data_IF_558150336868
#
_entry.id   IF_558150336868
#
_cell.length_a   1.000
_cell.length_b   1.000
_cell.length_c   1.000
_cell.angle_alpha   90.00
_cell.angle_beta   90.00
_cell.angle_gamma   90.00
#
_symmetry.space_group_name_H-M   'P 1'
#
loop_
_entity.id
_entity.type
_entity.pdbx_description
1 polymer ?
#
# COMPACT_ATOMS: atom_id res chain seq x y z
N UNK A 1 -10.49 -16.68 16.12
CA UNK A 1 -10.83 -15.36 14.96
C UNK A 1 -9.05 -14.27 15.02
N UNK A 2 -8.64 -15.17 13.77
CA UNK A 2 -7.01 -15.15 13.47
C UNK A 2 -6.93 -15.13 12.28
N UNK A 3 -7.56 -15.65 11.37
CA UNK A 3 -7.49 -16.59 10.03
C UNK A 3 -7.38 -15.59 9.08
N UNK A 4 -7.88 -14.57 8.78
CA UNK A 4 -7.79 -13.71 7.60
C UNK A 4 -6.82 -12.81 6.95
N UNK A 5 -5.58 -12.63 7.93
CA UNK A 5 -4.43 -11.90 7.68
C UNK A 5 -3.25 -13.28 6.68
N UNK A 6 -3.40 -14.11 6.24
CA UNK A 6 -3.11 -15.13 6.29
C UNK A 6 -3.26 -15.01 4.15
N UNK A 7 -4.34 -14.63 3.60
CA UNK A 7 -4.88 -14.98 2.13
C UNK A 7 -4.40 -14.37 1.43
N UNK A 8 -3.75 -12.90 2.05
CA UNK A 8 -3.13 -11.65 0.60
C UNK A 8 -1.82 -12.32 0.70
N UNK A 9 -1.67 -13.47 1.03
CA UNK A 9 -0.18 -13.50 -0.02
C UNK A 9 -0.06 -14.27 -1.15
N UNK A 10 -1.29 -14.26 -1.79
CA UNK A 10 -1.62 -15.42 -3.11
C UNK A 10 -1.29 -14.10 -4.36
N UNK A 11 -0.58 -14.21 -4.71
CA UNK A 11 -0.24 -13.42 -6.42
C UNK A 11 -0.98 -12.23 -6.75
N UNK A 12 -0.38 -11.27 -6.36
CA UNK A 12 -0.44 -9.98 -6.77
C UNK A 12 0.77 -10.28 -8.01
N UNK A 13 0.18 -10.90 -9.35
CA UNK A 13 0.61 -10.31 -10.70
C UNK A 13 0.31 -9.17 -11.17
N UNK A 14 0.52 -8.10 -10.30
CA UNK A 14 0.53 -6.83 -11.04
C UNK A 14 1.73 -6.55 -11.69
N UNK A 15 1.83 -6.41 -13.57
CA UNK A 15 2.73 -6.10 -14.20
C UNK A 15 3.64 -4.84 -13.77
N UNK A 16 3.67 -5.19 -12.68
CA UNK A 16 5.02 -3.65 -12.29
C UNK A 16 6.46 -4.67 -12.12
N UNK A 17 7.40 -4.86 -13.19
CA UNK A 17 8.19 -5.18 -13.17
C UNK A 17 9.20 -3.75 -12.44
N UNK A 18 9.32 -4.51 -10.68
CA UNK A 18 10.58 -3.24 -10.36
C UNK A 18 11.83 -3.44 -10.91
N UNK A 19 11.94 -2.25 -11.43
CA UNK A 19 13.13 -2.19 -12.47
C UNK A 19 14.02 -1.82 -11.13
N UNK A 20 14.37 -2.83 -10.16
CA UNK A 20 15.66 -3.17 -9.89
C UNK A 20 16.81 -2.66 -10.29
N UNK A 21 17.39 -1.73 -10.36
CA UNK A 21 19.07 -1.74 -10.80
C UNK A 21 19.68 -2.47 -9.84
N UNK A 22 20.10 -3.38 -11.33
CA UNK A 22 20.96 -4.71 -10.80
C UNK A 22 22.31 -3.62 -10.17
N UNK A 23 22.85 -2.46 -11.08
CA UNK A 23 23.98 -2.22 -9.99
C UNK A 23 24.18 -2.15 -8.62
N UNK A 24 22.73 -1.06 -8.35
CA UNK A 24 22.20 -0.53 -6.79
C UNK A 24 22.35 -2.54 -5.91
N UNK A 25 21.90 -3.21 -6.62
CA UNK A 25 21.25 -4.28 -5.71
C UNK A 25 22.41 -5.41 -5.86
N UNK A 26 23.33 -5.11 -7.02
CA UNK A 26 24.53 -5.82 -6.29
C UNK A 26 25.58 -5.25 -5.53
N UNK A 27 25.66 -4.24 -4.65
CA UNK A 27 26.80 -3.49 -3.85
C UNK A 27 26.09 -4.36 -2.75
N UNK A 28 25.28 -4.35 -2.19
CA UNK A 28 24.68 -5.25 -0.85
C UNK A 28 25.18 -6.62 -0.83
N UNK A 29 26.03 -5.89 0.54
CA UNK A 29 26.74 -7.41 1.44
C UNK A 29 25.84 -8.48 2.56
N UNK A 30 24.82 -7.88 2.69
CA UNK A 30 24.58 -8.60 3.66
C UNK A 30 23.02 -8.94 2.60
N UNK A 31 22.33 -10.80 2.72
CA UNK A 31 21.01 -10.57 1.85
C UNK A 31 19.90 -10.53 2.64
N UNK A 32 19.98 -9.77 4.14
CA UNK A 32 19.01 -9.36 4.14
C UNK A 32 18.74 -7.68 3.91
N UNK A 33 19.47 -7.30 3.34
CA UNK A 33 19.50 -5.55 2.73
C UNK A 33 18.91 -6.40 1.45
N UNK A 34 19.05 -6.99 0.39
CA UNK A 34 18.38 -6.96 -0.47
C UNK A 34 16.57 -7.20 -0.32
N UNK A 35 16.75 -8.48 0.58
CA UNK A 35 14.92 -9.12 0.82
C UNK A 35 14.61 -7.63 1.70
N UNK A 36 15.06 -6.47 2.31
CA UNK A 36 14.46 -5.17 3.10
C UNK A 36 14.61 -4.29 1.97
N UNK A 37 15.31 -4.29 0.55
CA UNK A 37 15.11 -3.45 -0.07
C UNK A 37 13.78 -3.76 -1.36
N UNK A 38 14.09 -4.99 -1.35
CA UNK A 38 12.85 -5.60 -2.33
C UNK A 38 11.20 -5.57 -2.20
N UNK A 39 11.14 -6.08 -0.75
CA UNK A 39 10.26 -5.46 0.00
C UNK A 39 9.31 -4.10 0.06
N UNK A 40 10.51 -2.83 0.52
CA UNK A 40 10.13 -1.33 0.20
C UNK A 40 9.75 -1.23 -0.65
N UNK A 41 10.36 -1.79 -2.16
CA UNK A 41 10.32 -0.84 -3.67
C UNK A 41 8.61 -1.83 -3.80
N UNK A 42 8.57 -3.19 -3.31
CA UNK A 42 7.70 -3.97 -3.64
C UNK A 42 6.02 -2.62 -3.07
N UNK A 43 6.33 -2.03 -2.36
CA UNK A 43 5.66 -1.03 -1.56
C UNK A 43 5.50 0.14 -1.83
N UNK A 44 5.96 0.34 -3.24
CA UNK A 44 6.32 1.83 -3.99
C UNK A 44 4.77 2.53 -3.66
N UNK A 45 5.11 3.92 -3.41
CA UNK A 45 4.08 4.51 -2.86
C UNK A 45 3.75 4.23 -1.36
N UNK A 46 4.04 3.73 -0.71
CA UNK A 46 3.73 3.50 0.96
C UNK A 46 4.47 4.21 1.28
N UNK A 47 4.87 5.08 2.70
CA UNK A 47 5.91 6.24 3.48
C UNK A 47 6.49 5.52 4.66
N UNK A 48 5.58 4.35 5.31
CA UNK A 48 5.69 3.62 6.03
C UNK A 48 5.15 2.06 6.11
N UNK A 49 4.71 1.21 7.57
CA UNK A 49 4.40 -0.21 7.10
C UNK A 49 4.21 -0.92 8.25
N UNK A 50 3.46 -0.84 9.05
CA UNK A 50 3.77 -1.58 10.45
C UNK A 50 3.84 -2.96 10.01
N UNK A 51 4.59 -4.11 10.80
CA UNK A 51 4.92 -5.19 10.34
C UNK A 51 5.06 -5.97 11.42
N UNK A 52 4.44 -7.04 11.79
CA UNK A 52 4.50 -7.89 12.95
C UNK A 52 6.11 -8.17 13.35
N UNK A 53 6.85 -9.00 14.47
CA UNK A 53 7.89 -9.64 14.35
C UNK A 53 7.53 -10.64 13.70
N UNK A 54 6.58 -11.63 13.68
CA UNK A 54 6.68 -12.92 13.43
C UNK A 54 6.68 -13.08 11.71
N UNK A 55 5.87 -11.73 10.87
CA UNK A 55 6.15 -11.52 9.39
C UNK A 55 7.90 -10.98 9.09
N UNK A 56 8.02 -10.24 9.93
CA UNK A 56 9.75 -9.91 9.87
C UNK A 56 10.73 -11.02 9.80
N UNK A 57 10.57 -12.00 11.10
CA UNK A 57 11.28 -13.43 10.58
C UNK A 57 11.24 -13.76 9.30
N UNK A 58 9.79 -14.26 9.22
CA UNK A 58 9.51 -14.78 7.99
C UNK A 58 9.75 -14.33 7.19
N UNK A 59 10.16 -13.16 6.34
CA UNK A 59 10.31 -12.21 5.46
C UNK A 59 11.77 -12.36 5.17
N UNK A 60 13.08 -12.06 6.73
CA UNK A 60 14.12 -12.91 6.08
C UNK A 60 14.56 -14.22 6.38
N UNK A 61 13.54 -14.79 6.61
CA UNK A 61 14.28 -16.55 6.65
C UNK A 61 14.42 -17.08 8.05
N UNK A 62 14.29 -16.42 9.50
CA UNK A 62 15.15 -16.43 10.46
C UNK A 62 14.36 -16.81 11.68
N UNK A 63 12.86 -17.14 11.04
CA UNK A 63 12.10 -17.68 11.63
C UNK A 63 12.13 -18.96 12.99
N UNK A 64 13.11 -20.12 12.53
CA UNK A 64 13.62 -20.89 13.13
C UNK A 64 14.53 -20.52 13.98
N UNK A 65 15.50 -19.37 13.91
CA UNK A 65 16.79 -18.75 14.73
C UNK A 65 16.34 -18.62 16.80
N UNK A 66 16.30 -19.38 17.31
CA UNK A 66 16.01 -19.50 18.83
C UNK A 66 16.63 -18.16 19.56
N UNK A 67 17.32 -17.61 19.04
CA UNK A 67 18.10 -16.25 19.54
C UNK A 67 17.57 -15.05 18.95
N UNK A 68 16.82 -15.24 18.20
CA UNK A 68 15.93 -13.92 17.34
C UNK A 68 14.72 -13.67 17.92
N UNK A 69 13.88 -15.39 18.00
CA UNK A 69 12.91 -15.13 18.87
C UNK A 69 12.60 -14.94 20.16
N UNK A 70 13.58 -15.43 20.74
CA UNK A 70 13.75 -15.21 22.56
C UNK A 70 14.54 -13.84 22.54
N UNK A 71 15.27 -13.39 21.94
CA UNK A 71 15.90 -11.80 21.64
C UNK A 71 16.03 -11.09 20.60
N UNK A 72 14.56 -10.38 20.81
CA UNK A 72 14.77 -8.87 19.85
C UNK A 72 15.66 -8.60 19.29
N UNK A 73 16.36 -8.10 20.73
CA UNK A 73 17.62 -7.27 20.16
C UNK A 73 18.79 -7.18 19.31
N UNK A 74 18.67 -8.66 19.52
CA UNK A 74 19.91 -9.85 18.90
C UNK A 74 19.25 -9.81 17.05
N UNK A 75 17.82 -9.70 16.82
CA UNK A 75 17.07 -9.92 15.44
C UNK A 75 17.33 -8.40 15.45
N UNK A 76 17.44 -6.99 16.16
CA UNK A 76 17.37 -5.89 15.41
C UNK A 76 18.85 -5.77 14.98
N UNK A 77 19.88 -6.19 16.01
CA UNK A 77 21.34 -5.69 15.45
C UNK A 77 21.98 -6.84 14.73
N UNK A 78 21.81 -7.76 14.53
CA UNK A 78 22.38 -8.49 13.28
C UNK A 78 21.43 -8.79 11.99
N UNK A 79 19.95 -7.66 11.95
CA UNK A 79 19.17 -7.81 10.54
C UNK A 79 18.55 -6.56 10.27
N UNK A 80 18.01 -6.46 11.61
CA UNK A 80 17.31 -4.67 10.53
C UNK A 80 18.32 -3.62 10.95
N UNK A 81 18.89 -3.56 11.58
CA UNK A 81 20.32 -2.21 11.44
C UNK A 81 21.44 -2.75 10.53
N UNK A 82 21.58 -3.55 10.02
CA UNK A 82 22.42 -3.87 9.04
C UNK A 82 21.56 -3.77 8.08
N UNK A 83 20.51 -4.20 7.45
CA UNK A 83 19.88 -4.11 6.40
C UNK A 83 19.55 -2.72 6.17
N UNK A 84 18.73 -1.57 6.85
CA UNK A 84 18.64 -0.41 6.96
C UNK A 84 19.72 0.70 6.88
N UNK A 85 20.34 0.17 7.55
CA UNK A 85 22.04 0.98 7.17
C UNK A 85 22.79 1.25 5.84
N UNK A 86 23.14 -0.40 5.57
CA UNK A 86 23.55 -0.47 4.05
C UNK A 86 22.35 0.18 2.58
N UNK A 87 21.25 -0.37 3.29
CA UNK A 87 20.38 0.53 2.23
C UNK A 87 20.39 1.75 2.11
N UNK A 88 20.94 2.75 3.57
CA UNK A 88 20.74 4.33 3.46
C UNK A 88 21.80 4.63 2.85
N UNK A 89 22.93 3.72 3.27
CA UNK A 89 24.15 4.18 2.77
C UNK A 89 24.46 4.29 1.40
N UNK A 90 23.70 2.74 0.19
CA UNK A 90 24.12 2.44 -1.08
C UNK A 90 22.90 2.53 -2.08
N UNK A 91 21.92 3.47 -1.51
CA UNK A 91 20.41 3.38 -2.24
C UNK A 91 20.01 4.95 -2.00
N UNK A 92 19.19 5.63 -3.00
CA UNK A 92 18.29 6.86 -2.92
C UNK A 92 17.35 6.61 -1.65
N UNK A 93 17.22 5.44 -1.30
CA UNK A 93 16.13 5.33 0.01
C UNK A 93 16.71 5.88 1.37
N UNK A 94 15.98 6.33 2.09
CA UNK A 94 16.25 6.99 3.29
C UNK A 94 14.95 6.50 4.10
N UNK A 95 15.90 4.96 4.98
CA UNK A 95 14.89 4.35 6.31
C UNK A 95 15.08 4.70 7.23
N UNK A 96 13.63 4.39 8.16
CA UNK A 96 14.19 4.25 9.73
C UNK A 96 12.92 3.32 10.51
N UNK A 97 12.80 3.32 11.13
CA UNK A 97 11.54 2.29 12.23
C UNK A 97 11.26 2.75 12.98
N UNK A 98 10.36 2.38 13.75
CA UNK A 98 9.98 2.43 15.04
C UNK A 98 9.24 1.10 15.77
N UNK A 99 9.39 1.18 16.80
CA UNK A 99 9.16 -0.23 17.57
C UNK A 99 7.70 -0.13 17.85
N UNK A 100 7.19 -0.96 17.47
CA UNK A 100 5.64 -1.81 18.04
C UNK A 100 5.98 -2.25 19.38
N UNK A 101 5.48 -1.93 20.66
CA UNK A 101 5.49 -2.31 22.01
C UNK A 101 3.93 -2.63 22.41
N UNK A 102 3.74 -3.92 23.05
CA UNK A 102 2.63 -4.46 23.84
C UNK A 102 3.26 -4.26 25.27
N UNK A 103 3.46 -3.15 26.13
CA UNK A 103 3.82 -3.44 27.54
C UNK A 103 5.30 -3.19 27.44
N UNK A 104 6.31 -4.26 27.45
CA UNK A 104 7.59 -3.66 27.42
C UNK A 104 8.17 -4.82 26.43
N UNK A 105 7.20 -5.13 25.65
CA UNK A 105 7.76 -6.68 24.76
C UNK A 105 7.49 -6.01 23.16
N UNK A 106 8.37 -5.86 22.22
CA UNK A 106 8.42 -5.29 21.14
C UNK A 106 7.59 -6.64 20.00
N UNK A 107 6.49 -6.07 19.92
CA UNK A 107 5.52 -7.19 18.51
C UNK A 107 5.94 -6.94 17.29
N UNK A 108 5.96 -5.79 16.86
CA UNK A 108 6.49 -5.71 15.56
C UNK A 108 7.06 -4.25 15.02
N UNK A 109 7.56 -3.84 13.78
CA UNK A 109 8.01 -3.10 13.66
C UNK A 109 7.50 -2.00 12.70
N UNK A 110 7.68 -0.70 12.28
CA UNK A 110 6.51 -0.05 11.81
C UNK A 110 8.39 0.30 10.26
N UNK A 111 8.57 0.37 9.68
CA UNK A 111 9.44 0.53 8.70
C UNK A 111 8.80 2.05 8.30
N UNK A 112 9.71 2.93 8.31
CA UNK A 112 9.35 4.35 7.50
C UNK A 112 10.66 4.76 6.52
N UNK A 113 10.07 4.88 4.92
CA UNK A 113 10.87 5.25 4.06
C UNK A 113 10.40 6.19 3.33
N UNK A 114 11.29 7.03 2.46
CA UNK A 114 11.35 7.79 1.03
C UNK A 114 12.49 7.91 0.49
N UNK A 115 12.52 8.28 -1.08
CA UNK A 115 13.32 8.35 -1.81
C UNK A 115 14.32 9.81 -1.96
N UNK A 116 14.82 9.76 -1.34
CA UNK A 116 16.15 10.80 -0.98
C UNK A 116 15.50 12.11 -0.55
N UNK A 117 14.51 12.70 -0.75
CA UNK A 117 13.57 13.82 0.16
C UNK A 117 12.54 13.00 1.02
N UNK A 118 12.18 13.81 1.96
CA UNK A 118 11.12 13.94 3.05
C UNK A 118 9.48 13.76 2.25
N UNK A 119 9.29 12.67 2.14
CA UNK A 119 8.03 12.53 1.32
C UNK A 119 6.72 12.57 2.17
N UNK A 120 6.19 13.69 1.92
CA UNK A 120 4.95 14.08 2.90
C UNK A 120 3.78 12.69 3.05
N UNK A 121 3.36 12.65 4.19
CA UNK A 121 2.61 11.27 3.92
C UNK A 121 0.77 11.93 3.61
N UNK A 122 -0.14 10.90 2.87
CA UNK A 122 -1.12 11.69 2.24
C UNK A 122 -1.99 12.33 3.45
N UNK A 123 -2.81 13.38 3.31
CA UNK A 123 -3.32 13.66 4.42
C UNK A 123 -4.65 13.28 4.46
N UNK A 124 -5.60 13.62 5.43
CA UNK A 124 -6.52 13.02 6.24
C UNK A 124 -7.84 13.69 4.92
N UNK A 125 -7.63 14.47 4.32
CA UNK A 125 -8.68 15.13 3.40
C UNK A 125 -8.57 14.34 2.12
N UNK A 126 -7.34 14.14 1.69
CA UNK A 126 -7.21 12.97 0.44
C UNK A 126 -7.69 11.93 0.90
N UNK A 127 -7.14 11.12 1.63
CA UNK A 127 -7.99 10.09 2.24
C UNK A 127 -9.43 9.91 2.06
N UNK A 128 -9.71 10.82 3.19
CA UNK A 128 -11.40 10.89 2.76
C UNK A 128 -12.04 10.77 1.46
N UNK A 129 -11.56 11.97 0.59
CA UNK A 129 -11.81 12.12 -0.88
C UNK A 129 -11.81 10.76 -1.41
N UNK A 130 -10.39 9.70 -1.35
CA UNK A 130 -10.56 8.59 -1.99
C UNK A 130 -11.26 7.72 -1.37
N UNK A 131 -11.83 7.43 -0.78
CA UNK A 131 -12.57 6.91 0.53
C UNK A 131 -14.19 7.25 0.04
N UNK A 132 -14.33 8.26 -0.25
CA UNK A 132 -15.81 8.46 -0.79
C UNK A 132 -16.31 8.39 -2.37
N UNK A 133 -15.08 8.26 -3.05
CA UNK A 133 -15.17 7.87 -4.73
C UNK A 133 -15.34 6.08 -4.24
N UNK A 134 -14.47 5.63 -3.79
CA UNK A 134 -14.44 3.85 -3.22
C UNK A 134 -15.60 3.68 -3.27
N UNK A 135 -16.21 4.13 -2.12
CA UNK A 135 -17.31 3.51 -1.65
C UNK A 135 -18.77 4.01 -1.98
N UNK A 136 -19.20 5.04 -2.96
CA UNK A 136 -19.56 4.94 -4.04
C UNK A 136 -19.79 4.48 -5.13
N UNK A 137 -18.38 3.99 -5.85
CA UNK A 137 -18.66 3.16 -6.61
C UNK A 137 -18.89 1.62 -6.49
N UNK A 138 -19.16 1.22 -5.21
CA UNK A 138 -18.73 0.21 -4.29
C UNK A 138 -20.41 -0.13 -4.02
N UNK A 139 -21.17 1.05 -3.51
CA UNK A 139 -22.73 0.72 -3.30
C UNK A 139 -23.31 0.87 -4.62
N UNK A 140 -22.95 1.23 -5.77
CA UNK A 140 -23.68 0.98 -6.60
C UNK A 140 -22.65 -0.07 -8.01
N UNK A 141 -22.22 -0.86 -7.47
CA UNK A 141 -21.25 -1.91 -8.56
C UNK A 141 -22.40 -2.70 -8.94
N UNK A 142 -24.03 -2.95 -8.35
CA UNK A 142 -24.29 -3.82 -9.08
C UNK A 142 -25.29 -3.22 -10.37
N UNK A 143 -25.30 -1.92 -10.57
CA UNK A 143 -25.68 -0.98 -11.94
C UNK A 143 -25.12 -1.10 -12.76
N UNK A 144 -23.67 -0.70 -12.45
CA UNK A 144 -22.79 -1.41 -13.45
C UNK A 144 -22.80 -2.83 -14.10
N UNK A 145 -22.71 -3.86 -13.43
CA UNK A 145 -22.51 -4.96 -13.53
C UNK A 145 -23.33 -5.83 -14.49
N UNK A 146 -24.35 -4.79 -14.31
CA UNK A 146 -25.71 -5.05 -14.91
C UNK A 146 -26.18 -4.46 -16.44
N UNK A 147 -25.12 -3.85 -16.82
CA UNK A 147 -25.13 -2.26 -18.33
C UNK A 147 -25.53 -3.17 -19.06
N UNK A 148 -26.31 -2.54 -20.31
CA UNK A 148 -26.78 -3.42 -21.46
C UNK A 148 -25.71 -4.16 -21.97
N UNK A 149 -25.30 -3.32 -22.82
CA UNK A 149 -23.61 -3.49 -23.42
C UNK A 149 -22.50 -3.85 -23.37
N UNK A 150 -22.52 -5.28 -23.85
CA UNK A 150 -21.74 -5.85 -22.55
C UNK A 150 -20.35 -5.45 -23.01
N UNK A 151 -19.84 -4.73 -23.72
CA UNK A 151 -18.57 -3.92 -23.87
C UNK A 151 -17.77 -3.33 -22.90
N UNK A 152 -19.34 -2.41 -22.84
CA UNK A 152 -19.07 -1.50 -21.58
C UNK A 152 -19.41 -1.88 -20.23
N UNK A 153 -20.49 -3.49 -19.87
CA UNK A 153 -20.35 -4.20 -18.51
C UNK A 153 -18.76 -4.65 -18.16
N UNK A 154 -18.29 -4.93 -19.32
CA UNK A 154 -16.59 -5.66 -19.39
C UNK A 154 -15.44 -4.65 -19.16
N UNK A 155 -15.72 -3.67 -19.28
CA UNK A 155 -15.15 -2.79 -19.37
C UNK A 155 -14.81 -2.22 -17.70
N UNK A 156 -16.48 -2.44 -17.16
CA UNK A 156 -16.87 -1.75 -15.90
C UNK A 156 -16.33 -2.49 -14.55
N UNK A 157 -16.64 -3.95 -14.89
CA UNK A 157 -16.05 -4.89 -14.29
C UNK A 157 -14.53 -4.72 -13.73
N UNK A 158 -14.11 -4.56 -14.85
CA UNK A 158 -12.42 -4.35 -14.88
C UNK A 158 -11.90 -2.76 -13.91
N UNK A 159 -12.97 -1.90 -13.81
CA UNK A 159 -12.92 -1.04 -13.05
C UNK A 159 -13.03 -0.90 -12.16
N UNK A 160 -14.37 -1.71 -11.32
CA UNK A 160 -14.62 -2.23 -10.58
C UNK A 160 -13.52 -3.10 -9.08
N UNK A 161 -12.91 -4.23 -10.07
CA UNK A 161 -12.30 -5.01 -9.90
C UNK A 161 -10.59 -3.52 -9.14
N UNK A 162 -10.50 -3.02 -10.21
CA UNK A 162 -9.36 -1.79 -9.91
C UNK A 162 -10.04 -1.06 -8.42
N UNK A 163 -11.03 -0.69 -8.66
CA UNK A 163 -11.35 0.17 -7.26
C UNK A 163 -11.89 -0.99 -6.07
N UNK A 164 -11.87 -2.02 -6.09
CA UNK A 164 -11.81 -3.11 -4.71
C UNK A 164 -10.41 -2.86 -4.46
N UNK A 165 -9.01 -3.17 -5.24
CA UNK A 165 -8.17 -3.55 -4.93
C UNK A 165 -7.27 -1.76 -3.95
N UNK A 166 -7.94 -1.00 -4.37
CA UNK A 166 -7.90 0.68 -3.46
C UNK A 166 -8.34 0.65 -1.81
N UNK A 167 -9.03 -0.72 -1.75
CA UNK A 167 -9.61 -0.42 0.22
C UNK A 167 -8.49 -0.87 0.66
N UNK A 168 -7.29 -1.69 0.18
CA UNK A 168 -5.67 -2.01 0.94
C UNK A 168 -5.52 -0.38 1.50
N UNK A 169 -5.11 0.37 0.65
CA UNK A 169 -4.66 1.65 1.33
C UNK A 169 -5.69 2.57 2.47
N UNK A 170 -6.97 2.16 2.10
CA UNK A 170 -8.07 3.18 3.35
C UNK A 170 -7.78 3.04 4.39
N UNK A 171 -7.21 1.56 4.99
CA UNK A 171 -7.07 1.36 6.22
C UNK A 171 -6.07 2.22 6.83
N UNK A 172 -7.01 2.48 8.54
CA UNK A 172 -6.20 3.61 9.05
C UNK A 172 -5.31 3.07 10.20
N UNK A 173 -3.99 3.70 10.36
CA UNK A 173 -3.69 4.86 9.92
C UNK A 173 -2.97 4.57 8.21
N UNK A 174 -3.03 5.80 7.40
CA UNK A 174 -3.27 6.28 6.21
C UNK A 174 -1.54 5.60 5.81
N UNK A 175 -1.23 4.57 5.03
CA UNK A 175 0.38 3.91 5.34
C UNK A 175 1.04 4.80 3.50
N UNK A 176 0.51 5.41 2.99
CA UNK A 176 0.82 5.72 1.80
C UNK A 176 1.05 7.65 1.66
N UNK A 177 1.50 8.11 0.74
CA UNK A 177 1.96 9.18 0.26
C UNK A 177 0.96 10.10 -0.09
N UNK A 178 1.38 11.53 -0.02
CA UNK A 178 0.57 12.10 -0.76
C UNK A 178 0.48 12.20 -1.93
N UNK A 179 1.08 11.75 -2.52
CA UNK A 179 1.57 11.83 -4.15
C UNK A 179 1.02 10.58 -4.89
N UNK A 180 1.05 9.48 -4.21
CA UNK A 180 0.15 8.04 -4.55
C UNK A 180 -1.10 8.27 -3.98
N UNK A 181 -1.44 9.03 -3.41
CA UNK A 181 -2.83 9.25 -2.44
C UNK A 181 -3.43 10.51 -3.71
N UNK A 182 -2.92 11.47 -4.18
CA UNK A 182 -2.78 11.66 -5.92
C UNK A 182 -3.33 11.38 -7.24
N UNK A 183 -2.29 10.29 -7.18
CA UNK A 183 -2.81 9.42 -8.42
C UNK A 183 -3.52 8.33 -7.63
N UNK A 184 -3.85 7.58 -6.94
CA UNK A 184 -5.14 6.73 -6.84
C UNK A 184 -6.37 7.77 -6.78
N UNK A 185 -6.63 8.93 -6.09
CA UNK A 185 -7.60 9.68 -6.28
C UNK A 185 -8.22 9.85 -8.20
N UNK A 186 -7.14 10.38 -8.75
CA UNK A 186 -7.33 10.59 -10.20
C UNK A 186 -7.54 9.49 -10.78
N UNK A 187 -7.16 8.00 -10.70
CA UNK A 187 -7.87 6.97 -11.24
C UNK A 187 -9.29 6.82 -11.06
N UNK A 188 -9.55 6.44 -9.55
CA UNK A 188 -10.84 6.48 -8.82
C UNK A 188 -11.85 7.53 -9.59
N UNK A 189 -11.48 9.11 -9.60
CA UNK A 189 -12.25 9.72 -10.46
C UNK A 189 -12.43 9.32 -12.15
N UNK A 190 -11.14 9.12 -12.69
CA UNK A 190 -11.31 8.84 -13.98
C UNK A 190 -12.10 7.78 -14.35
N UNK A 191 -12.17 6.60 -13.20
CA UNK A 191 -12.96 5.61 -13.27
C UNK A 191 -14.60 5.74 -13.48
N UNK A 192 -15.13 6.76 -12.18
CA UNK A 192 -16.08 7.07 -12.02
C UNK A 192 -16.69 7.61 -13.31
N UNK A 193 -15.78 8.66 -13.60
CA UNK A 193 -16.41 9.23 -14.80
C UNK A 193 -16.82 8.52 -15.98
N UNK A 194 -15.64 7.46 -16.18
CA UNK A 194 -16.03 6.43 -17.71
C UNK A 194 -17.41 5.81 -17.26
N UNK A 195 -17.62 4.87 -15.70
CA UNK A 195 -18.92 4.81 -15.10
C UNK A 195 -20.10 5.45 -15.55
N UNK A 196 -20.17 6.51 -15.72
CA UNK A 196 -20.92 7.37 -15.56
C UNK A 196 -21.16 7.65 -17.09
N UNK A 197 -20.63 7.51 -18.19
CA UNK A 197 -20.53 7.93 -19.69
C UNK A 197 -21.39 6.27 -19.96
N UNK A 198 -21.24 5.52 -18.95
CA UNK A 198 -22.05 4.02 -19.42
C UNK A 198 -23.75 4.09 -19.25
N UNK A 199 -23.66 4.96 -17.56
CA UNK A 199 -25.35 5.04 -17.50
C UNK A 199 -25.49 5.54 -18.52
N UNK A 200 -25.20 7.28 -18.76
CA UNK A 200 -25.73 7.83 -19.73
C UNK A 200 -25.87 6.76 -21.03
N UNK A 201 -25.53 6.02 -21.63
CA UNK A 201 -25.29 5.37 -22.85
C UNK A 201 -26.39 4.49 -22.74
N UNK A 202 -26.65 3.98 -21.41
CA UNK A 202 -27.58 3.01 -21.01
C UNK A 202 -29.00 3.84 -20.37
N UNK A 203 -29.20 5.24 -20.22
CA UNK A 203 -30.44 6.17 -19.95
C UNK A 203 -30.52 5.77 -18.61
N UNK A 204 -29.37 5.72 -17.78
CA UNK A 204 -29.48 5.76 -16.11
C UNK A 204 -29.30 6.89 -15.43
N UNK A 205 -29.66 7.12 -14.28
CA UNK A 205 -28.84 8.34 -14.13
C UNK A 205 -27.40 8.43 -12.98
N UNK A 206 -26.57 9.26 -13.26
CA UNK A 206 -25.32 9.60 -13.00
C UNK A 206 -25.39 9.55 -11.68
N UNK A 207 -24.15 8.71 -11.27
CA UNK A 207 -23.77 8.99 -9.67
C UNK A 207 -22.78 10.49 -9.58
N UNK A 208 -23.12 10.99 -8.75
CA UNK A 208 -21.90 12.68 -8.56
C UNK A 208 -21.55 12.08 -7.18
N UNK A 209 -19.90 12.47 -6.97
CA UNK A 209 -19.53 12.82 -6.01
C UNK A 209 -19.85 13.84 -4.84
N UNK A 210 -20.68 13.87 -3.93
CA UNK A 210 -20.99 15.01 -2.95
C UNK A 210 -19.58 16.01 -2.96
N UNK A 211 -20.07 17.03 -3.47
CA UNK A 211 -19.35 18.17 -3.17
C UNK A 211 -19.13 18.78 -1.83
N UNK A 212 -18.21 18.16 -1.20
CA UNK A 212 -18.08 18.70 0.36
C UNK A 212 -17.43 19.96 -0.11
N UNK A 213 -17.69 20.86 0.51
CA UNK A 213 -16.69 22.30 0.23
C UNK A 213 -15.90 22.43 1.50
N UNK A 214 -15.00 21.61 1.44
CA UNK A 214 -13.91 21.60 2.15
C UNK A 214 -13.08 22.94 2.61
N UNK A 215 -13.48 24.25 2.25
CA UNK A 215 -13.11 25.29 2.22
C UNK A 215 -13.55 25.91 3.80
N UNK A 216 -14.43 25.68 4.50
CA UNK A 216 -14.81 25.97 5.58
C UNK A 216 -13.86 25.19 6.96
N UNK A 217 -13.19 25.68 7.47
CA UNK A 217 -12.45 24.83 8.72
C UNK A 217 -10.57 25.09 8.24
N UNK A 218 -9.95 26.18 8.60
CA UNK A 218 -9.09 26.71 8.85
C UNK A 218 -9.47 26.76 10.67
#
# INVERSE_FOLDING_TARGET
MYQVYMVFFSVRKLSKYVLTDLTITSQFKSSYSWILYDFLKAHYGYWHLPVSKEALLKLFGVENKKSYLMNTGMFKLKVLDVAVSEINELTELKILYKEEKRGKSIVGFDPHWSYGTIVPSATEKQMKHLEEIVLLIKEDMFIFINLQEKKNREEAIEMIKEIENMNAFLIRPAVITRDYANELIKKATNSLNRLNYFLKEDNQETIEVPLFNWLEGE
#
